data_IF_581817619984
#
_entry.id   IF_581817619984
#
_cell.length_a   1.000
_cell.length_b   1.000
_cell.length_c   1.000
_cell.angle_alpha   90.00
_cell.angle_beta   90.00
_cell.angle_gamma   90.00
#
_symmetry.space_group_name_H-M   'P 1'
#
loop_
_entity.id
_entity.type
_entity.pdbx_description
1 polymer ?
#
# COMPACT_ATOMS: atom_id res chain seq x y z
N UNK A 1 -8.12 -13.71 -10.81
CA UNK A 1 -7.91 -13.77 -8.93
C UNK A 1 -7.88 -12.60 -8.66
N UNK A 2 -8.29 -12.28 -7.64
CA UNK A 2 -8.22 -10.84 -7.28
C UNK A 2 -6.84 -10.22 -6.39
N UNK A 3 -6.40 -9.00 -6.20
CA UNK A 3 -5.33 -8.46 -5.53
C UNK A 3 -5.93 -9.40 -4.19
N UNK A 4 -6.71 -8.92 -3.08
CA UNK A 4 -6.90 -9.99 -1.94
C UNK A 4 -6.57 -11.38 -1.90
N UNK A 5 -6.95 -11.80 -3.14
CA UNK A 5 -6.78 -13.51 -3.06
C UNK A 5 -5.53 -13.62 -3.09
N UNK A 6 -4.57 -12.85 -4.51
CA UNK A 6 -3.14 -13.05 -4.22
C UNK A 6 -2.58 -13.04 -2.75
N UNK A 7 -2.69 -11.68 -2.18
CA UNK A 7 -2.40 -11.38 -1.53
C UNK A 7 -2.48 -12.33 0.15
N UNK A 8 -3.73 -12.87 0.11
CA UNK A 8 -3.71 -13.90 1.23
C UNK A 8 -2.98 -15.19 0.75
N UNK A 9 -2.47 -15.91 -0.60
CA UNK A 9 -2.05 -16.92 -0.71
C UNK A 9 -0.46 -16.52 -0.54
N UNK A 10 -0.09 -15.04 -1.06
CA UNK A 10 1.10 -14.97 -0.18
C UNK A 10 1.40 -14.44 1.03
N UNK A 11 0.45 -13.97 2.00
CA UNK A 11 0.23 -14.59 3.39
C UNK A 11 0.74 -16.10 3.69
N UNK A 12 -0.09 -16.92 3.29
CA UNK A 12 -0.07 -18.25 3.64
C UNK A 12 1.03 -18.99 2.95
N UNK A 13 1.93 -18.59 2.22
CA UNK A 13 3.22 -18.82 1.84
C UNK A 13 4.28 -18.48 2.74
N UNK A 14 4.52 -17.42 2.99
CA UNK A 14 5.30 -16.82 4.31
C UNK A 14 4.69 -17.41 5.72
N UNK A 15 3.88 -18.37 5.60
CA UNK A 15 3.43 -18.90 6.86
C UNK A 15 2.18 -17.94 7.94
N UNK A 16 1.67 -16.56 7.29
CA UNK A 16 0.61 -16.27 8.00
C UNK A 16 -0.23 -16.97 7.78
N UNK A 17 -1.22 -16.62 8.87
CA UNK A 17 -2.53 -16.95 9.03
C UNK A 17 -3.51 -16.09 9.09
N UNK A 18 -4.66 -15.89 8.36
CA UNK A 18 -5.15 -14.47 7.62
C UNK A 18 -7.17 -15.24 8.07
N UNK A 19 -7.09 -14.76 8.89
CA UNK A 19 -8.93 -14.57 9.54
C UNK A 19 -9.73 -12.51 9.41
N UNK A 20 -10.82 -13.12 8.82
CA UNK A 20 -11.84 -12.19 8.96
C UNK A 20 -12.38 -12.33 10.24
N UNK A 21 -12.63 -11.17 10.73
CA UNK A 21 -12.83 -11.33 12.73
C UNK A 21 -13.92 -9.80 12.68
N UNK A 22 -14.76 -9.95 13.72
CA UNK A 22 -15.43 -8.65 13.97
C UNK A 22 -14.18 -8.01 14.83
N UNK A 23 -13.82 -6.61 14.34
CA UNK A 23 -12.63 -6.06 15.65
C UNK A 23 -13.11 -4.51 15.83
N UNK A 24 -13.16 -4.67 17.15
CA UNK A 24 -13.85 -3.18 17.61
C UNK A 24 -12.75 -1.52 17.25
N UNK A 25 -11.88 -2.03 16.85
CA UNK A 25 -11.32 0.05 17.21
C UNK A 25 -10.22 -0.25 15.87
N UNK A 26 -10.32 -1.46 15.11
CA UNK A 26 -9.54 -0.77 13.88
C UNK A 26 -9.64 -2.29 12.81
N UNK A 27 -9.12 -1.74 11.94
CA UNK A 27 -9.70 -2.49 10.14
C UNK A 27 -8.60 -3.55 10.18
N UNK A 28 -7.31 -3.87 11.11
CA UNK A 28 -6.57 -5.01 10.89
C UNK A 28 -5.86 -4.91 12.31
N UNK A 29 -5.22 -5.96 12.30
CA UNK A 29 -4.29 -6.41 13.82
C UNK A 29 -3.27 -7.43 13.30
N UNK A 30 -2.34 -7.60 13.62
CA UNK A 30 -1.21 -8.52 13.52
C UNK A 30 -0.48 -8.88 14.87
N UNK A 31 -0.79 -9.83 15.00
CA UNK A 31 0.26 -10.53 16.06
C UNK A 31 0.87 -11.50 16.06
N UNK A 32 2.08 -12.01 16.39
CA UNK A 32 3.31 -12.79 15.72
C UNK A 32 2.94 -13.41 14.48
N UNK A 33 2.25 -14.71 13.75
CA UNK A 33 1.72 -14.76 12.62
C UNK A 33 0.74 -14.90 11.97
N UNK A 34 -0.33 -14.02 12.93
CA UNK A 34 -1.84 -14.17 12.83
C UNK A 34 -2.32 -12.90 12.91
N UNK A 35 -2.80 -12.80 11.60
CA UNK A 35 -3.65 -11.31 10.88
C UNK A 35 -4.82 -11.75 11.18
N UNK A 36 -5.51 -10.68 11.57
CA UNK A 36 -6.85 -10.56 11.58
C UNK A 36 -7.97 -9.13 10.84
N UNK A 37 -8.51 -9.40 9.70
CA UNK A 37 -9.05 -8.64 9.09
C UNK A 37 -10.51 -7.85 9.54
N UNK A 38 -10.66 -6.78 9.81
CA UNK A 38 -12.06 -6.82 10.06
C UNK A 38 -13.34 -7.22 9.41
N UNK A 39 -14.34 -7.44 9.38
CA UNK A 39 -15.60 -8.16 8.79
C UNK A 39 -16.67 -7.21 8.30
N UNK A 40 -16.02 -5.65 9.15
CA UNK A 40 -16.94 -4.81 8.39
C UNK A 40 -16.59 -4.19 6.99
N UNK A 41 -15.29 -4.49 6.36
CA UNK A 41 -14.47 -3.94 5.34
C UNK A 41 -15.64 -5.09 4.35
N UNK A 42 -15.85 -3.97 3.22
CA UNK A 42 -17.22 -4.40 2.37
C UNK A 42 -16.66 -4.59 1.16
N UNK A 43 -15.68 -4.23 0.93
CA UNK A 43 -14.83 -4.87 -1.15
C UNK A 43 -13.70 -5.31 -0.90
N UNK A 44 -13.52 -5.61 -1.72
CA UNK A 44 -11.69 -6.71 -1.97
C UNK A 44 -10.52 -5.71 -1.84
N UNK A 45 -11.18 -4.40 -2.53
CA UNK A 45 -9.91 -3.17 -2.18
C UNK A 45 -9.41 -3.05 -1.02
N UNK A 46 -10.94 -2.93 -0.18
CA UNK A 46 -10.45 -2.88 1.39
C UNK A 46 -9.94 -3.69 2.00
N UNK A 47 -9.97 -4.47 1.48
CA UNK A 47 -9.30 -5.80 2.34
C UNK A 47 -7.67 -6.52 2.04
N UNK A 48 -7.89 -5.74 0.84
CA UNK A 48 -6.21 -6.08 0.00
C UNK A 48 -5.60 -4.81 0.69
N UNK A 49 -6.09 -3.47 0.82
CA UNK A 49 -4.98 -2.41 1.41
C UNK A 49 -4.89 -2.45 2.84
N UNK A 50 -5.73 -3.17 3.70
CA UNK A 50 -5.23 -3.66 5.34
C UNK A 50 -4.26 -4.86 5.44
N UNK A 51 -5.05 -5.79 4.53
CA UNK A 51 -4.27 -7.04 4.49
C UNK A 51 -2.67 -6.65 4.52
N UNK A 52 -2.42 -6.14 3.08
CA UNK A 52 -1.36 -5.44 2.40
C UNK A 52 -0.55 -4.95 3.81
N UNK A 53 -0.93 -3.63 4.37
CA UNK A 53 -0.50 -2.87 5.37
C UNK A 53 -0.23 -4.22 6.55
N UNK A 54 -0.75 -4.88 6.98
CA UNK A 54 -0.12 -5.80 8.28
C UNK A 54 0.89 -6.81 7.46
N UNK A 55 0.63 -7.55 5.99
CA UNK A 55 1.81 -8.17 5.92
C UNK A 55 2.93 -7.15 6.20
N UNK A 56 3.18 -6.30 5.96
CA UNK A 56 4.15 -4.75 5.46
C UNK A 56 4.78 -5.24 7.10
N UNK A 57 3.92 -4.91 8.13
CA UNK A 57 3.86 -4.58 9.33
C UNK A 57 4.78 -6.28 10.11
N UNK A 58 4.36 -7.23 8.87
CA UNK A 58 5.08 -8.66 9.55
C UNK A 58 6.43 -8.36 9.16
N UNK A 59 6.56 -8.12 7.87
CA UNK A 59 8.34 -7.99 7.43
C UNK A 59 9.45 -6.79 7.88
N UNK A 60 8.57 -6.05 8.54
CA UNK A 60 9.48 -5.31 8.69
C UNK A 60 9.37 -4.55 10.29
N UNK A 61 8.72 -4.93 11.07
CA UNK A 61 8.72 -4.90 12.40
C UNK A 61 9.84 -6.07 13.24
N UNK A 62 10.36 -4.86 14.21
CA UNK A 62 11.57 -5.33 14.93
C UNK A 62 11.03 -5.34 16.31
N UNK A 63 10.58 -6.64 17.04
CA UNK A 63 10.06 -6.44 18.19
C UNK A 63 8.52 -5.96 18.21
N UNK A 64 8.17 -5.94 19.57
CA UNK A 64 6.30 -5.20 19.11
C UNK A 64 5.95 -3.75 19.67
N UNK A 65 5.50 -3.36 18.13
CA UNK A 65 4.67 -2.43 18.34
C UNK A 65 3.67 -1.86 19.27
N UNK A 66 4.09 -1.84 20.24
CA UNK A 66 2.81 -1.65 21.10
C UNK A 66 2.93 0.11 21.80
N UNK A 67 4.25 0.65 21.73
CA UNK A 67 4.22 2.15 21.69
C UNK A 67 4.23 3.13 20.87
N UNK A 68 3.07 3.45 20.23
CA UNK A 68 3.17 4.49 19.26
C UNK A 68 3.96 5.93 19.01
N UNK A 69 3.99 6.39 21.13
CA UNK A 69 4.84 7.54 21.29
C UNK A 69 6.07 7.41 21.29
N UNK A 70 6.79 6.02 21.01
CA UNK A 70 8.18 5.94 20.93
C UNK A 70 8.43 6.33 19.19
N UNK A 71 9.39 7.08 18.96
CA UNK A 71 9.87 7.60 17.45
C UNK A 71 10.32 6.18 16.70
N UNK A 72 10.74 5.27 17.58
CA UNK A 72 11.61 4.11 16.53
C UNK A 72 10.03 3.17 16.31
N UNK A 73 8.91 2.92 17.15
CA UNK A 73 8.06 2.27 16.80
C UNK A 73 7.37 2.95 16.04
N UNK A 74 6.89 4.46 15.54
CA UNK A 74 6.64 5.32 15.03
C UNK A 74 7.15 5.02 13.40
N UNK A 75 8.56 5.28 13.53
CA UNK A 75 9.36 4.64 12.08
C UNK A 75 8.72 3.72 11.68
N UNK A 76 8.22 2.28 12.57
CA UNK A 76 8.29 1.10 11.93
C UNK A 76 6.84 0.73 11.79
N UNK A 77 6.33 1.50 12.11
CA UNK A 77 5.15 1.71 12.02
C UNK A 77 4.78 2.27 10.39
N UNK A 78 5.62 3.22 10.04
CA UNK A 78 5.83 3.94 8.60
C UNK A 78 6.46 2.95 7.66
N UNK A 79 7.24 2.53 8.17
CA UNK A 79 8.15 1.52 7.34
C UNK A 79 6.78 0.38 6.67
N UNK A 80 6.16 -0.39 7.46
CA UNK A 80 5.04 -1.00 7.54
C UNK A 80 3.57 -0.86 6.68
N UNK A 81 3.76 0.60 6.56
CA UNK A 81 2.43 1.04 5.80
C UNK A 81 3.36 1.38 4.14
N UNK A 82 4.91 1.62 4.46
CA UNK A 82 5.58 1.67 3.17
C UNK A 82 5.72 0.76 2.48
N UNK A 83 5.69 -0.40 3.11
CA UNK A 83 5.89 -1.88 2.61
C UNK A 83 4.43 -2.29 1.95
N UNK A 84 3.22 -1.88 2.27
CA UNK A 84 2.17 -2.12 1.67
C UNK A 84 1.85 -1.29 0.32
N UNK A 85 2.19 0.13 0.77
CA UNK A 85 2.05 1.07 -0.57
C UNK A 85 2.59 0.59 -1.78
N UNK A 86 4.24 0.11 -1.44
CA UNK A 86 4.66 -0.45 -2.59
C UNK A 86 4.83 -1.58 -3.21
N UNK A 87 3.87 -2.53 -2.43
CA UNK A 87 3.42 -3.71 -2.72
C UNK A 87 2.36 -3.61 -3.32
N UNK A 88 1.27 -2.44 -3.15
CA UNK A 88 0.15 -2.35 -4.12
C UNK A 88 -0.25 -1.66 -4.85
N UNK A 89 0.71 -0.28 -5.04
CA UNK A 89 0.75 0.46 -5.72
C UNK A 89 2.38 0.64 -6.48
N UNK A 90 3.53 1.17 -5.82
CA UNK A 90 4.63 1.31 -6.10
C UNK A 90 4.88 2.53 -7.26
N UNK A 91 6.13 2.74 -7.58
CA UNK A 91 6.27 3.98 -8.93
C UNK A 91 5.90 3.15 -9.96
N UNK A 92 6.06 1.82 -10.32
CA UNK A 92 5.81 1.54 -11.56
C UNK A 92 4.01 1.21 -11.51
N UNK A 93 3.36 0.81 -10.46
CA UNK A 93 1.78 1.01 -10.89
C UNK A 93 1.53 2.04 -10.85
N UNK A 94 2.22 3.51 -10.40
CA UNK A 94 1.48 4.59 -11.14
C UNK A 94 1.63 4.41 -12.49
N UNK A 95 3.00 4.18 -13.13
CA UNK A 95 3.22 3.98 -14.51
C UNK A 95 2.11 3.65 -15.30
N UNK A 96 2.15 2.03 -14.80
CA UNK A 96 0.98 1.47 -15.72
C UNK A 96 -0.24 1.72 -15.94
N UNK A 97 -0.85 2.68 -14.71
CA UNK A 97 -1.44 2.86 -14.48
C UNK A 97 -1.97 4.41 -15.85
N UNK A 98 -1.22 5.18 -15.76
CA UNK A 98 -1.26 6.42 -16.88
C UNK A 98 -1.12 5.54 -17.99
N UNK A 99 -0.01 4.51 -18.10
CA UNK A 99 -0.24 4.23 -19.50
C UNK A 99 -1.26 3.20 -19.73
N UNK A 100 -2.34 2.67 -19.13
CA UNK A 100 -3.64 2.33 -19.07
C UNK A 100 -5.01 3.48 -19.95
N UNK A 101 -4.07 4.67 -19.49
CA UNK A 101 -5.26 5.68 -19.91
C UNK A 101 -5.84 6.29 -18.43
N UNK A 102 -5.53 6.17 -17.50
CA UNK A 102 -6.35 6.55 -16.45
C UNK A 102 -5.84 7.89 -16.11
N UNK A 103 -6.78 8.69 -15.80
CA UNK A 103 -6.82 10.26 -16.05
C UNK A 103 -7.40 10.86 -14.48
N UNK A 104 -7.84 9.87 -13.64
CA UNK A 104 -8.07 10.30 -12.40
C UNK A 104 -8.10 9.73 -10.78
N UNK A 105 -7.94 9.95 -10.08
CA UNK A 105 -7.73 9.09 -8.97
C UNK A 105 -8.60 7.80 -8.60
N UNK A 106 -10.03 8.28 -9.11
CA UNK A 106 -10.71 7.32 -9.19
C UNK A 106 -9.92 5.96 -10.05
N UNK A 107 -9.91 6.33 -11.38
CA UNK A 107 -9.58 5.18 -12.55
C UNK A 107 -8.61 5.21 -11.81
N UNK A 108 -7.35 5.44 -11.23
CA UNK A 108 -6.17 4.83 -10.80
C UNK A 108 -6.26 3.94 -9.74
N UNK A 109 -7.16 4.22 -8.84
CA UNK A 109 -7.90 3.54 -7.53
C UNK A 109 -8.27 2.25 -8.39
N UNK A 110 -9.18 2.11 -8.92
CA UNK A 110 -9.76 1.54 -9.72
C UNK A 110 -9.24 0.44 -10.79
N UNK A 111 -8.25 0.47 -11.43
CA UNK A 111 -6.95 0.24 -11.97
C UNK A 111 -6.15 -0.68 -11.02
N UNK A 112 -5.76 -0.38 -10.08
CA UNK A 112 -4.25 -0.91 -9.16
C UNK A 112 -5.50 -1.77 -7.94
N UNK A 113 -6.63 -1.60 -7.78
CA UNK A 113 -7.39 -2.44 -7.04
C UNK A 113 -7.04 -2.21 -5.36
N UNK A 114 -7.13 -0.86 -5.24
CA UNK A 114 -6.77 0.13 -3.88
C UNK A 114 -8.25 0.72 -3.80
N UNK A 115 -8.10 1.40 -2.52
CA UNK A 115 -8.97 2.09 -2.01
C UNK A 115 -8.44 3.46 -2.37
N UNK A 116 -9.29 4.26 -3.15
CA UNK A 116 -8.87 6.04 -3.25
C UNK A 116 -8.15 6.68 -2.11
N UNK A 117 -8.36 6.46 -0.61
CA UNK A 117 -7.92 6.59 0.51
C UNK A 117 -6.72 6.27 0.64
N UNK A 118 -6.18 4.92 0.12
CA UNK A 118 -4.96 4.30 -0.05
C UNK A 118 -4.02 4.99 -0.91
N UNK A 119 -4.77 5.15 -2.26
CA UNK A 119 -3.65 5.74 -3.00
C UNK A 119 -3.61 7.13 -2.53
N UNK A 120 -4.31 7.85 -1.91
CA UNK A 120 -3.85 9.08 -1.65
C UNK A 120 -2.42 9.65 -0.52
N UNK A 121 -2.78 8.40 0.34
CA UNK A 121 -1.92 7.97 1.19
C UNK A 121 -0.56 8.18 1.15
N UNK A 122 -0.47 7.01 0.10
CA UNK A 122 0.45 6.55 -0.76
C UNK A 122 0.98 7.36 -1.77
N UNK A 123 0.55 8.04 -2.25
CA UNK A 123 0.92 9.32 -3.33
C UNK A 123 1.33 10.65 -2.32
N UNK A 124 1.20 10.76 -1.06
CA UNK A 124 1.66 11.97 0.27
C UNK A 124 2.59 11.31 0.65
N UNK A 125 2.75 9.88 0.67
CA UNK A 125 4.05 9.44 1.51
C UNK A 125 5.26 9.64 -0.01
N UNK A 126 5.18 8.84 -1.12
CA UNK A 126 5.90 9.39 -2.21
C UNK A 126 6.52 10.76 -1.98
N UNK A 127 5.30 11.37 -2.02
CA UNK A 127 5.79 12.99 -2.18
C UNK A 127 6.72 13.72 -1.11
N UNK A 128 6.50 13.21 0.12
CA UNK A 128 7.30 13.19 0.98
C UNK A 128 8.72 12.74 0.71
N UNK A 129 9.09 11.61 0.18
CA UNK A 129 10.01 11.10 -0.08
C UNK A 129 10.90 11.47 -0.91
N UNK A 130 10.13 11.45 -2.12
CA UNK A 130 11.04 12.04 -3.17
C UNK A 130 10.86 13.27 -3.78
N UNK A 131 10.11 14.44 -3.37
CA UNK A 131 9.86 15.66 -3.66
C UNK A 131 9.15 15.82 -4.83
N UNK A 132 9.64 16.91 -5.75
CA UNK A 132 8.77 17.57 -6.68
C UNK A 132 8.62 16.01 -8.07
N UNK A 133 9.60 15.37 -8.20
CA UNK A 133 9.27 14.29 -9.10
C UNK A 133 10.22 13.38 -8.71
N UNK A 134 10.56 12.12 -9.61
CA UNK A 134 11.39 10.91 -9.23
C UNK A 134 11.55 10.49 -10.77
N UNK A 135 12.19 9.81 -11.22
CA UNK A 135 12.76 8.68 -12.29
C UNK A 135 13.16 7.73 -11.93
N UNK A 136 12.03 6.59 -13.21
CA UNK A 136 12.24 5.43 -13.09
C UNK A 136 11.80 4.92 -14.45
N UNK A 137 13.32 4.11 -15.11
CA UNK A 137 13.61 3.54 -16.27
C UNK A 137 13.20 4.76 -17.62
N UNK A 138 12.61 4.59 -18.50
CA UNK A 138 12.53 6.08 -19.19
C UNK A 138 11.24 6.95 -18.96
N UNK A 139 10.52 6.89 -17.26
CA UNK A 139 9.27 7.74 -17.18
C UNK A 139 10.11 8.71 -16.09
N UNK A 140 9.37 9.67 -16.08
CA UNK A 140 9.50 10.40 -14.60
C UNK A 140 8.00 10.71 -14.06
N UNK A 141 7.96 11.09 -12.89
CA UNK A 141 6.34 11.00 -12.05
C UNK A 141 7.02 12.32 -11.29
N UNK A 142 5.55 12.76 -11.35
CA UNK A 142 5.99 14.06 -10.90
C UNK A 142 4.48 14.37 -9.92
N UNK A 143 5.10 14.21 -8.27
CA UNK A 143 3.88 14.20 -7.30
C UNK A 143 3.11 16.01 -7.18
N UNK A 144 4.42 17.11 -7.39
CA UNK A 144 3.95 18.63 -7.16
C UNK A 144 3.69 19.21 -8.96
N UNK A 145 2.92 20.26 -9.17
CA UNK A 145 1.98 20.41 -8.23
C UNK A 145 1.10 19.25 -8.29
N UNK A 146 0.58 18.20 -9.14
CA UNK A 146 -0.32 17.20 -9.30
C UNK A 146 0.56 16.10 -10.01
N UNK A 147 -0.40 14.93 -9.52
CA UNK A 147 0.95 13.49 -10.17
C UNK A 147 0.30 13.70 -11.77
N UNK A 148 1.38 13.26 -12.41
CA UNK A 148 1.77 13.56 -13.55
C UNK A 148 3.05 12.49 -13.72
N UNK A 149 2.75 11.73 -14.92
CA UNK A 149 3.60 10.83 -15.66
C UNK A 149 4.10 11.16 -17.37
N UNK A 150 5.34 11.34 -17.29
CA UNK A 150 5.82 12.02 -18.56
C UNK A 150 6.99 10.55 -19.09
N UNK A 151 7.11 10.50 -20.48
CA UNK A 151 7.70 9.88 -20.79
C UNK A 151 9.61 10.33 -21.39
N UNK A 152 10.23 10.00 -20.77
CA UNK A 152 11.59 10.21 -21.50
C UNK A 152 12.21 9.48 -22.55
N UNK A 153 12.10 10.90 -24.08
CA UNK A 153 12.27 10.44 -25.05
C UNK A 153 14.24 10.95 -24.76
N UNK A 154 14.70 10.04 -25.12
CA UNK A 154 16.14 10.38 -25.98
C UNK A 154 16.08 10.51 -27.43
N UNK A 155 16.72 11.33 -27.42
CA UNK A 155 16.96 12.04 -28.84
C UNK A 155 18.32 11.58 -29.78
#
# INVERSE_FOLDING_TARGET
MTIYEELLEEASNNGLVVREKALSSSDGLIYKNRIAISDRLETSAEKACVLAEEIGHYHTAVGDIVDLQNIENLKQEQKGRLHGYNRMIGLRGIIDAFTAGCQSRHEIAEFLEVTEEFLQEAINCYRDKYGICTTIDNYVIYFIPNLAVGEHIDI
#
